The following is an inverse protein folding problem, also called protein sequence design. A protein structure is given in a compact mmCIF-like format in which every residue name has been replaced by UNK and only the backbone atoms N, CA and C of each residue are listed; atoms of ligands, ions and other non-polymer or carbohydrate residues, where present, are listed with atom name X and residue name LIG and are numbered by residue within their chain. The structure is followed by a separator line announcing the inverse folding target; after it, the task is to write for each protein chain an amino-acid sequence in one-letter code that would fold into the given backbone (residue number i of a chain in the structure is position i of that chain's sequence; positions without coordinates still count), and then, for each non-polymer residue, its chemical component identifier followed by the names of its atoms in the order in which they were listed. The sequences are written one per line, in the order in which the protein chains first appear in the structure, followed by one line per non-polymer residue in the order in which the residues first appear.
data_IF_898590646295
#
_entry.id   IF_898590646295
#
_cell.length_a   1.000
_cell.length_b   1.000
_cell.length_c   1.000
_cell.angle_alpha   90.00
_cell.angle_beta   90.00
_cell.angle_gamma   90.00
#
_symmetry.space_group_name_H-M   'P 1'
#
loop_
_entity.id
_entity.type
_entity.pdbx_description
1 polymer ?
#
# COMPACT_ATOMS: atom_id res chain seq x y z
N UNK A 1 -15.21 11.04 -8.29
CA UNK A 1 -16.39 9.74 -8.97
C UNK A 1 -16.03 9.14 -7.56
N UNK A 2 -17.05 8.87 -6.67
CA UNK A 2 -16.94 7.92 -5.54
C UNK A 2 -16.43 6.89 -6.28
N UNK A 3 -15.52 5.73 -5.61
CA UNK A 3 -15.17 4.63 -5.61
C UNK A 3 -14.95 3.99 -4.30
N UNK A 4 -15.06 2.67 -3.70
CA UNK A 4 -14.65 2.25 -2.60
C UNK A 4 -13.00 1.96 -3.05
N UNK A 5 -12.53 2.17 -1.57
CA UNK A 5 -10.74 1.91 -1.53
C UNK A 5 -10.82 0.62 -0.42
N UNK A 6 -9.97 -0.36 -0.94
CA UNK A 6 -10.08 -1.59 -0.27
C UNK A 6 -8.41 -1.56 0.78
N UNK A 7 -8.64 -1.86 2.05
CA UNK A 7 -7.68 -2.01 2.53
C UNK A 7 -7.23 -4.06 2.48
N UNK A 8 -6.04 -3.55 2.18
CA UNK A 8 -4.94 -4.64 1.46
C UNK A 8 -4.18 -5.76 2.26
N UNK A 9 -3.77 -4.63 2.97
CA UNK A 9 -2.58 -4.79 4.51
C UNK A 9 -2.64 -4.39 5.63
N UNK A 10 -2.42 -4.55 6.95
CA UNK A 10 -2.11 -3.87 8.13
C UNK A 10 -0.79 -4.23 8.49
N UNK A 11 0.15 -4.33 7.58
CA UNK A 11 1.59 -5.33 8.14
C UNK A 11 2.29 -4.21 7.23
N UNK A 12 1.55 -3.23 6.40
CA UNK A 12 2.61 -2.64 5.45
C UNK A 12 3.51 -1.96 5.96
N UNK A 13 4.94 -1.84 5.81
CA UNK A 13 5.82 -1.01 5.98
C UNK A 13 6.54 -0.01 4.97
N UNK A 14 7.40 0.83 5.12
CA UNK A 14 7.95 1.48 3.97
C UNK A 14 9.69 1.13 3.85
N UNK A 15 9.80 -0.02 4.76
CA UNK A 15 11.19 -0.51 4.76
C UNK A 15 11.82 -0.99 6.06
N UNK A 16 13.21 -1.56 5.76
CA UNK A 16 13.23 -2.27 7.29
C UNK A 16 13.75 -0.62 8.29
N UNK A 17 14.15 -0.10 8.23
CA UNK A 17 13.89 1.28 9.20
C UNK A 17 12.87 1.55 9.77
N UNK A 18 11.91 1.14 9.10
CA UNK A 18 10.09 1.59 9.70
C UNK A 18 9.60 -0.05 10.04
N UNK A 19 9.90 -0.04 11.23
CA UNK A 19 9.26 -1.26 11.80
C UNK A 19 7.66 -1.45 12.17
N UNK A 20 7.10 -0.01 12.01
CA UNK A 20 5.62 -0.06 12.43
C UNK A 20 4.96 -0.06 10.96
N UNK A 21 3.89 -0.82 11.41
CA UNK A 21 3.20 -1.41 10.35
C UNK A 21 2.10 -0.03 10.18
N UNK A 22 1.64 0.02 8.90
CA UNK A 22 1.10 0.29 8.34
C UNK A 22 -0.04 -0.02 7.60
N UNK A 23 -1.43 0.79 7.48
CA UNK A 23 -2.70 -0.21 6.23
C UNK A 23 -1.91 0.12 4.86
N UNK A 24 -2.24 -0.66 4.16
CA UNK A 24 -2.10 -0.22 2.90
C UNK A 24 -3.50 -0.24 1.95
N UNK A 25 -3.94 1.03 1.54
CA UNK A 25 -4.96 0.80 0.66
C UNK A 25 -4.56 1.28 -0.91
N UNK A 26 -5.96 0.32 -1.32
CA UNK A 26 -5.81 0.03 -3.01
C UNK A 26 -7.12 1.13 -3.53
N UNK A 27 -7.12 2.53 -3.59
CA UNK A 27 -7.94 3.10 -4.30
C UNK A 27 -7.80 3.02 -5.81
N UNK A 28 -9.13 3.65 -6.73
CA UNK A 28 -9.02 3.46 -8.18
C UNK A 28 -8.49 4.28 -8.33
N UNK A 29 -7.42 5.23 -7.96
CA UNK A 29 -6.47 6.24 -8.64
C UNK A 29 -4.74 6.43 -7.76
N UNK A 30 -4.77 5.86 -6.78
CA UNK A 30 -3.64 5.13 -5.98
C UNK A 30 -3.53 4.35 -5.18
N UNK A 31 -2.46 4.39 -4.67
CA UNK A 31 -1.93 3.54 -3.03
C UNK A 31 -1.92 4.62 -2.21
N UNK A 32 -2.70 4.12 -0.79
CA UNK A 32 -2.03 5.05 -0.11
C UNK A 32 -1.96 4.16 1.14
N UNK A 33 -0.16 4.75 1.74
CA UNK A 33 -0.02 4.10 3.01
C UNK A 33 -0.01 4.52 4.13
N UNK A 34 -0.71 4.12 5.27
CA UNK A 34 -1.32 5.32 6.70
C UNK A 34 -0.83 4.50 7.49
N UNK A 35 -0.16 5.07 8.46
CA UNK A 35 0.93 4.45 9.73
C UNK A 35 0.07 4.34 10.72
N UNK A 36 -0.12 3.14 11.20
CA UNK A 36 -0.60 2.52 12.48
C UNK A 36 0.02 2.68 13.68
N UNK A 37 -0.59 2.59 14.76
CA UNK A 37 0.46 3.04 16.01
C UNK A 37 1.18 1.82 16.40
N UNK A 38 1.74 2.02 17.83
CA UNK A 38 2.97 0.70 18.23
C UNK A 38 2.13 -0.45 18.28
N UNK A 39 1.03 0.19 19.59
CA UNK A 39 0.02 -1.41 19.77
C UNK A 39 -0.81 -1.81 19.33
N UNK A 40 -0.97 -1.18 17.79
CA UNK A 40 -1.48 -2.61 16.76
C UNK A 40 -0.15 -3.10 15.82
N UNK A 41 0.72 -2.36 16.11
CA UNK A 41 2.23 -3.34 15.22
C UNK A 41 2.06 -4.80 15.93
N UNK A 42 2.28 -4.37 17.51
CA UNK A 42 2.43 -5.61 17.97
C UNK A 42 0.97 -6.58 18.03
N UNK A 43 -0.35 -6.21 18.11
CA UNK A 43 -0.95 -6.93 18.28
C UNK A 43 -1.52 -7.26 16.58
N UNK A 44 -0.95 -6.80 15.75
CA UNK A 44 -0.73 -7.65 13.93
C UNK A 44 0.11 -8.83 14.32
N UNK A 45 1.04 -9.10 15.03
CA UNK A 45 1.70 -10.41 15.08
C UNK A 45 2.52 -10.86 13.98
N UNK A 46 2.52 -11.86 13.64
CA UNK A 46 2.97 -12.82 12.59
C UNK A 46 1.83 -13.15 11.39
N UNK A 47 0.72 -13.09 11.70
CA UNK A 47 -0.41 -14.17 11.87
C UNK A 47 -0.96 -13.10 10.44
N UNK A 48 -1.69 -13.62 9.41
CA UNK A 48 -2.76 -12.39 8.22
C UNK A 48 -3.42 -10.93 9.49
N UNK A 49 -3.02 -10.10 8.71
CA UNK A 49 -3.55 -8.46 9.39
C UNK A 49 -4.37 -7.90 9.04
N UNK A 50 -5.12 -8.86 7.53
CA UNK A 50 -6.62 -8.35 7.12
C UNK A 50 -7.23 -9.53 6.66
N UNK A 51 -8.32 -9.60 6.98
CA UNK A 51 -9.62 -11.04 6.86
C UNK A 51 -10.21 -10.67 6.04
N UNK A 52 -10.95 -11.45 5.07
CA UNK A 52 -12.00 -11.64 4.33
C UNK A 52 -13.06 -11.04 4.89
N UNK A 53 -14.21 -10.56 4.74
CA UNK A 53 -14.33 -9.94 3.53
C UNK A 53 -12.68 -8.49 4.15
N UNK A 54 -12.46 -7.85 3.14
CA UNK A 54 -11.32 -6.86 3.10
C UNK A 54 -11.86 -5.44 3.83
N UNK A 55 -11.80 -4.88 4.94
CA UNK A 55 -12.38 -3.48 5.14
C UNK A 55 -12.26 -2.74 4.17
N UNK A 56 -13.19 -1.87 3.92
CA UNK A 56 -13.43 -1.00 2.95
C UNK A 56 -13.69 0.34 2.97
N UNK A 57 -13.45 1.53 2.40
CA UNK A 57 -13.64 2.85 2.77
C UNK A 57 -14.03 3.84 1.54
N UNK A 58 -14.83 4.87 1.65
CA UNK A 58 -14.45 5.68 0.86
C UNK A 58 -13.64 5.97 0.10
N UNK A 59 -12.98 5.96 -1.20
CA UNK A 59 -11.92 6.38 -2.04
C UNK A 59 -11.76 8.31 -1.83
N UNK A 60 -13.09 8.53 -2.32
CA UNK A 60 -13.49 10.41 -2.61
C UNK A 60 -12.69 10.72 -0.60
N UNK A 61 -12.51 9.76 0.36
CA UNK A 61 -12.07 10.67 1.95
C UNK A 61 -10.23 10.32 1.23
N UNK A 62 -9.80 9.75 0.66
CA UNK A 62 -8.70 9.46 0.98
C UNK A 62 -7.96 10.77 -0.13
N UNK A 63 -8.63 11.09 -1.51
CA UNK A 63 -8.49 12.00 -2.37
C UNK A 63 -8.69 13.23 -1.68
N UNK A 64 -9.50 13.24 -0.73
CA UNK A 64 -9.78 14.96 -0.09
C UNK A 64 -8.80 14.98 1.21
N UNK A 65 -8.53 14.34 2.12
CA UNK A 65 -7.23 14.70 2.96
C UNK A 65 -6.22 13.85 2.45
N UNK A 66 -5.61 13.56 1.40
CA UNK A 66 -4.15 13.42 0.65
C UNK A 66 -3.24 14.04 1.76
N UNK A 67 -3.53 15.72 1.28
CA UNK A 67 -2.35 16.16 2.22
C UNK A 67 -2.08 16.13 3.82
N UNK A 68 -3.26 16.46 4.25
CA UNK A 68 -3.37 15.63 5.57
C UNK A 68 -2.64 14.03 5.79
N UNK A 69 -2.93 13.12 5.04
CA UNK A 69 -2.54 11.95 5.31
C UNK A 69 -0.76 11.95 5.16
N UNK A 70 -0.57 12.36 4.52
CA UNK A 70 1.33 12.58 4.35
C UNK A 70 1.68 13.38 4.86
N UNK A 71 1.11 14.30 5.77
CA UNK A 71 1.81 15.38 6.58
C UNK A 71 1.47 15.13 7.97
N UNK A 72 0.55 13.91 8.34
CA UNK A 72 0.36 13.25 9.74
C UNK A 72 1.72 12.49 9.96
N UNK A 73 2.79 12.07 8.67
CA UNK A 73 3.84 11.33 9.50
C UNK A 73 4.46 10.79 8.16
N UNK A 74 6.00 10.59 8.22
CA UNK A 74 6.85 11.05 7.25
C UNK A 74 7.00 9.44 6.47
N UNK A 75 6.23 8.29 7.26
CA UNK A 75 5.96 7.38 6.53
C UNK A 75 4.77 7.07 6.00
N UNK A 76 3.82 7.95 6.07
CA UNK A 76 2.76 7.51 5.18
C UNK A 76 2.92 8.41 3.88
N UNK A 77 2.15 7.52 2.58
CA UNK A 77 2.34 8.20 1.63
C UNK A 77 0.96 8.04 0.81
N UNK A 78 0.80 9.26 -0.62
CA UNK A 78 -0.04 8.61 -1.21
C UNK A 78 0.11 8.91 -2.23
N UNK A 79 0.47 7.92 -3.09
CA UNK A 79 1.09 7.34 -4.54
C UNK A 79 0.00 6.99 -5.68
N UNK A 80 0.11 8.42 -6.35
CA UNK A 80 -0.85 8.30 -7.57
C UNK A 80 -0.65 7.46 -8.50
N UNK A 81 -1.09 6.42 -9.34
CA UNK A 81 -1.00 5.53 -10.48
C UNK A 81 -0.50 6.66 -11.98
N UNK A 82 -0.98 7.76 -11.89
CA UNK A 82 -0.42 8.64 -12.63
C UNK A 82 1.11 9.29 -12.78
N UNK A 83 1.13 9.38 -11.61
CA UNK A 83 3.00 9.60 -11.11
C UNK A 83 3.64 8.13 -11.33
N UNK A 84 3.49 7.10 -11.26
CA UNK A 84 3.99 6.16 -11.57
C UNK A 84 4.69 5.79 -12.80
N UNK A 85 6.23 6.20 -13.04
CA UNK A 85 7.06 5.64 -14.16
C UNK A 85 7.47 4.62 -14.21
N UNK A 86 7.47 3.51 -12.91
CA UNK A 86 8.03 1.93 -12.95
C UNK A 86 7.35 1.48 -11.42
N UNK A 87 6.76 -0.09 -11.86
CA UNK A 87 6.75 -0.35 -10.37
C UNK A 87 6.51 -2.01 -10.76
N UNK A 88 7.24 -2.51 -9.73
CA UNK A 88 7.91 -4.09 -9.65
C UNK A 88 6.98 -4.65 -8.30
N UNK A 89 6.16 -5.27 -8.45
CA UNK A 89 5.41 -6.29 -7.17
C UNK A 89 6.76 -7.49 -6.95
N UNK A 90 6.92 -7.99 -5.96
CA UNK A 90 7.58 -9.40 -5.67
C UNK A 90 7.13 -9.93 -4.47
N UNK A 91 7.24 -11.18 -4.75
CA UNK A 91 6.85 -12.70 -3.97
C UNK A 91 7.89 -12.55 -2.84
N UNK A 92 8.11 -12.40 -1.48
CA UNK A 92 9.24 -13.20 -0.74
C UNK A 92 8.72 -14.45 0.05
N UNK A 93 9.70 -14.50 0.76
CA UNK A 93 9.13 -16.02 1.91
C UNK A 93 9.08 -15.47 2.62
N UNK A 94 9.30 -14.05 3.68
CA UNK A 94 8.39 -13.77 4.86
C UNK A 94 7.80 -12.51 4.47
N UNK A 95 7.72 -11.69 3.41
CA UNK A 95 7.33 -10.33 3.01
C UNK A 95 7.75 -10.56 1.65
N UNK A 96 6.28 -10.13 1.28
CA UNK A 96 6.06 -9.11 -0.50
C UNK A 96 6.36 -8.00 -0.50
N UNK A 97 6.44 -7.45 -1.70
CA UNK A 97 7.16 -6.27 -1.92
C UNK A 97 6.52 -5.60 -3.46
N UNK A 98 6.26 -4.27 -2.56
CA UNK A 98 5.86 -3.87 -3.98
C UNK A 98 7.15 -2.41 -3.97
N UNK A 99 8.26 -2.20 -5.30
CA UNK A 99 8.66 -1.25 -5.21
C UNK A 99 8.37 -0.26 -6.55
N UNK A 100 8.26 0.66 -6.17
CA UNK A 100 7.92 2.13 -7.00
C UNK A 100 8.96 2.69 -7.49
N UNK A 101 9.07 3.57 -8.61
CA UNK A 101 9.90 4.84 -9.15
C UNK A 101 8.59 5.27 -9.85
N UNK A 102 8.90 6.97 -8.59
CA UNK A 102 8.29 7.57 -9.75
C UNK A 102 8.55 8.24 -11.10
N UNK A 103 7.65 9.22 -11.87
CA UNK A 103 8.81 10.25 -12.96
C UNK A 103 9.32 11.22 -12.56
N UNK A 104 9.51 11.88 -11.38
CA UNK A 104 10.51 12.36 -10.87
C UNK A 104 11.77 12.04 -10.23
N UNK A 105 11.72 11.00 -10.18
CA UNK A 105 12.39 10.00 -9.80
C UNK A 105 12.98 9.46 -8.94
N UNK A 106 11.61 9.98 -7.66
CA UNK A 106 11.57 9.20 -6.53
C UNK A 106 11.43 7.78 -6.21
N UNK A 107 12.15 7.21 -5.57
CA UNK A 107 11.16 5.53 -5.30
C UNK A 107 11.14 5.45 -3.69
N UNK A 108 9.92 4.76 -3.89
CA UNK A 108 8.53 4.28 -2.66
C UNK A 108 9.00 2.36 -2.91
N UNK A 109 9.33 1.82 -1.38
CA UNK A 109 9.10 0.79 -0.72
C UNK A 109 8.14 0.49 -0.01
N UNK A 110 7.12 -0.26 -0.56
CA UNK A 110 6.35 -0.44 0.36
C UNK A 110 6.54 -2.29 0.92
N UNK A 111 6.05 -2.88 1.90
CA UNK A 111 6.35 -4.38 2.00
C UNK A 111 5.56 -4.64 2.95
N UNK A 112 5.10 -5.75 2.90
CA UNK A 112 4.35 -6.40 4.25
C UNK A 112 4.37 -8.06 4.15
N UNK A 113 3.50 -8.51 4.94
CA UNK A 113 3.57 -10.15 5.48
C UNK A 113 3.11 -10.74 4.18
N UNK A 114 3.59 -12.24 3.87
CA UNK A 114 3.33 -12.89 3.22
C UNK A 114 1.85 -13.65 3.45
N UNK A 115 1.17 -13.32 4.22
CA UNK A 115 0.22 -14.22 4.66
C UNK A 115 -0.68 -13.33 4.73
N UNK A 116 -0.78 -11.68 4.19
CA UNK A 116 -1.68 -10.80 3.92
C UNK A 116 -2.42 -10.91 2.43
N UNK A 117 -3.48 -10.82 2.12
CA UNK A 117 -3.73 -11.20 0.61
C UNK A 117 -3.07 -10.02 -0.19
N UNK A 118 -2.64 -8.71 -0.01
CA UNK A 118 -1.92 -8.14 -0.46
C UNK A 118 -1.25 -8.21 -1.74
N UNK A 119 -0.51 -9.60 -2.19
CA UNK A 119 -0.56 -9.82 -3.27
C UNK A 119 -0.90 -10.40 -4.05
N UNK A 120 -1.84 -10.95 -4.41
CA UNK A 120 -2.67 -11.59 -4.84
C UNK A 120 -3.90 -10.30 -5.36
N UNK A 121 -4.31 -10.16 -4.40
CA UNK A 121 -4.36 -8.86 -5.02
C UNK A 121 -4.15 -7.65 -5.73
N UNK A 122 -2.96 -6.66 -5.47
CA UNK A 122 -2.58 -6.01 -5.85
C UNK A 122 -1.76 -6.69 -7.38
N UNK A 123 -1.38 -7.97 -7.80
CA UNK A 123 -1.22 -8.89 -8.94
C UNK A 123 -2.43 -8.70 -9.50
N UNK A 124 -3.33 -9.11 -9.23
CA UNK A 124 -4.71 -8.98 -10.30
C UNK A 124 -5.24 -7.28 -10.93
N UNK A 125 -5.00 -6.33 -9.64
CA UNK A 125 -5.49 -4.91 -9.93
C UNK A 125 -4.04 -4.32 -10.79
N UNK A 126 -3.23 -4.35 -10.09
CA UNK A 126 -1.79 -3.21 -11.11
C UNK A 126 -1.64 -3.34 -12.71
N UNK A 127 -2.02 -4.60 -12.87
CA UNK A 127 -1.77 -4.69 -14.78
C UNK A 127 -2.67 -3.50 -15.08
N UNK A 128 -3.92 -3.65 -15.17
CA UNK A 128 -5.03 -3.03 -15.89
C UNK A 128 -4.81 -1.73 -15.17
N UNK A 129 -3.79 -0.73 -14.14
CA UNK A 129 -3.82 0.12 -13.67
C UNK A 129 -2.35 1.02 -14.36
N UNK A 130 -1.93 -0.17 -14.14
CA UNK A 130 -0.54 0.47 -14.77
C UNK A 130 0.37 -0.37 -16.16
N UNK A 131 -0.20 -1.29 -16.90
CA UNK A 131 0.13 -1.75 -17.98
C UNK A 131 1.41 -2.14 -17.83
N UNK A 132 2.23 -1.79 -18.83
CA UNK A 132 3.57 -1.29 -19.17
C UNK A 132 4.45 -1.13 -18.43
N UNK A 133 3.74 0.09 -17.24
CA UNK A 133 4.85 0.63 -16.58
C UNK A 133 5.01 -0.84 -15.27
N UNK A 134 3.82 -1.70 -15.35
CA UNK A 134 4.12 -2.83 -14.13
C UNK A 134 5.57 -4.04 -14.70
N UNK A 135 6.66 -4.01 -14.19
CA UNK A 135 7.67 -4.64 -15.12
C UNK A 135 7.68 -6.40 -13.59
N UNK A 136 8.42 -6.84 -14.37
CA UNK A 136 8.71 -8.33 -14.13
C UNK A 136 9.77 -8.40 -12.35
#
# INVERSE_FOLDING_TARGET
MAGVAQCVSRSCTSGWSDWIHGELWLTPVALVRRRLSLADTMANGIGPTVRAPLPVADAGWFDHYREAIVAEHRTNRFIPFDAIATARLRSGVLNDALRITLRDGTHHRLLWLTKDPAHAILFGALPGLLGARLTR
#
